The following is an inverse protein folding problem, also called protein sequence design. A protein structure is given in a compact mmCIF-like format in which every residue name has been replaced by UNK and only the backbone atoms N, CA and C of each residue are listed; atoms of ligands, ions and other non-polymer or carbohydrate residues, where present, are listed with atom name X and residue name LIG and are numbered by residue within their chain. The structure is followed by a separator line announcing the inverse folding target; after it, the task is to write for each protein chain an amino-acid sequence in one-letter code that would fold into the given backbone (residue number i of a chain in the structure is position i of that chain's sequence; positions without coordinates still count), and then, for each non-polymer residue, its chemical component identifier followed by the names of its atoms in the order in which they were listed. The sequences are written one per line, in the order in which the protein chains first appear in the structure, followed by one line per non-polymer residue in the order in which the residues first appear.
data_IF_458755182002
#
_entry.id   IF_458755182002
#
_cell.length_a   1.000
_cell.length_b   1.000
_cell.length_c   1.000
_cell.angle_alpha   90.00
_cell.angle_beta   90.00
_cell.angle_gamma   90.00
#
_symmetry.space_group_name_H-M   'P 1'
#
loop_
_entity.id
_entity.type
_entity.pdbx_description
1 polymer ?
#
# COMPACT_ATOMS: atom_id res chain seq x y z
N UNK A 1 -12.65 -5.61 6.42
CA UNK A 1 -11.42 -6.35 7.44
C UNK A 1 -11.28 -5.32 8.98
N UNK A 2 -11.09 -6.39 9.80
CA UNK A 2 -10.91 -5.91 11.50
C UNK A 2 -9.78 -5.49 11.35
N UNK A 3 -9.14 -4.72 11.06
CA UNK A 3 -7.39 -4.65 11.66
C UNK A 3 -7.34 -4.47 12.94
N UNK A 4 -8.04 -4.72 13.69
CA UNK A 4 -8.01 -4.36 15.22
C UNK A 4 -7.38 -5.45 16.03
N UNK A 5 -7.33 -6.42 15.12
CA UNK A 5 -6.83 -8.13 15.28
C UNK A 5 -5.20 -8.50 15.24
N UNK A 6 -4.85 -7.50 14.48
CA UNK A 6 -3.31 -7.45 13.70
C UNK A 6 -2.46 -6.70 15.04
N UNK A 7 -1.11 -7.69 14.48
CA UNK A 7 -0.22 -6.51 15.33
C UNK A 7 -0.07 -5.44 15.53
N UNK A 8 0.40 -4.73 16.18
CA UNK A 8 0.91 -2.83 15.68
C UNK A 8 1.60 -2.41 14.34
N UNK A 9 2.64 -3.49 13.76
CA UNK A 9 3.40 -3.54 12.66
C UNK A 9 2.50 -3.69 11.50
N UNK A 10 1.91 -4.89 11.68
CA UNK A 10 0.80 -5.13 10.75
C UNK A 10 -0.40 -4.40 10.26
N UNK A 11 -0.78 -3.84 11.24
CA UNK A 11 -1.85 -2.27 11.16
C UNK A 11 -1.30 -1.19 10.51
N UNK A 12 0.25 -0.94 10.74
CA UNK A 12 1.01 -0.25 10.24
C UNK A 12 1.24 0.11 8.97
N UNK A 13 1.32 -1.04 7.80
CA UNK A 13 1.79 -1.89 6.89
C UNK A 13 0.32 -1.66 6.14
N UNK A 14 -0.75 -2.16 6.72
CA UNK A 14 -2.15 -1.99 6.11
C UNK A 14 -2.74 -0.60 6.16
N UNK A 15 -1.94 0.24 6.53
CA UNK A 15 -2.80 1.69 6.70
C UNK A 15 -1.66 2.01 6.37
N UNK A 16 -0.25 2.39 5.62
CA UNK A 16 0.62 2.72 5.34
C UNK A 16 0.28 3.34 3.92
N UNK A 17 -0.02 3.00 3.13
CA UNK A 17 -0.98 3.68 2.18
C UNK A 17 -1.79 5.04 2.15
N UNK A 18 -2.98 4.90 2.79
CA UNK A 18 -3.69 5.63 3.41
C UNK A 18 -2.97 7.14 4.21
N UNK A 19 -2.33 6.51 4.99
CA UNK A 19 -1.36 7.48 5.91
C UNK A 19 -0.28 8.19 4.36
N UNK A 20 0.09 8.15 3.76
CA UNK A 20 0.81 8.22 2.42
C UNK A 20 -0.21 9.11 1.45
N UNK A 21 -1.11 8.60 1.22
CA UNK A 21 -2.15 9.79 0.86
C UNK A 21 -2.68 10.58 1.10
N UNK A 22 -3.71 10.77 2.57
CA UNK A 22 -3.29 11.59 3.94
C UNK A 22 -2.66 12.73 3.50
N UNK A 23 -1.15 12.17 3.71
CA UNK A 23 -0.06 13.28 3.72
C UNK A 23 0.11 13.94 2.95
N UNK A 24 0.43 13.11 1.49
CA UNK A 24 0.70 14.27 0.50
C UNK A 24 -1.21 14.85 -0.17
N UNK A 25 -2.21 14.94 0.54
CA UNK A 25 -3.21 16.06 0.48
C UNK A 25 -3.28 16.99 1.34
N UNK A 26 -2.53 16.73 2.33
CA UNK A 26 -2.41 17.79 3.42
C UNK A 26 -1.12 19.06 3.33
N UNK A 27 -0.26 18.08 2.19
CA UNK A 27 0.65 19.39 1.81
C UNK A 27 0.30 20.13 0.53
N UNK A 28 -0.39 19.95 -0.16
CA UNK A 28 -0.89 20.53 -1.55
C UNK A 28 -2.75 21.37 -1.27
N UNK A 29 -2.57 22.17 -2.01
CA UNK A 29 -3.91 23.08 -1.82
C UNK A 29 -4.83 22.39 -3.59
N UNK A 30 -3.94 21.86 -4.27
CA UNK A 30 -4.46 21.40 -5.47
C UNK A 30 -4.60 19.61 -5.78
N UNK A 31 -5.32 19.07 -5.93
CA UNK A 31 -5.80 17.75 -6.56
C UNK A 31 -4.21 16.59 -7.12
N UNK A 32 -3.97 16.31 -5.03
CA UNK A 32 -2.54 15.46 -5.97
C UNK A 32 -2.32 14.38 -6.56
N UNK A 33 -1.11 14.77 -6.96
CA UNK A 33 -1.05 13.78 -8.16
C UNK A 33 0.46 12.96 -7.85
N UNK A 34 -0.41 11.54 -7.19
CA UNK A 34 1.26 10.46 -7.03
C UNK A 34 1.04 9.71 -8.02
N UNK A 35 2.62 9.42 -8.02
CA UNK A 35 3.30 8.90 -9.14
C UNK A 35 3.35 7.22 -8.34
N UNK A 36 3.60 6.42 -9.31
CA UNK A 36 3.28 5.17 -9.18
C UNK A 36 4.42 4.83 -8.66
N UNK A 37 5.62 5.09 -8.80
CA UNK A 37 7.27 5.20 -8.57
C UNK A 37 6.97 5.26 -6.85
N UNK A 38 6.23 6.47 -7.00
CA UNK A 38 6.54 7.05 -5.11
C UNK A 38 5.89 6.54 -4.66
N UNK A 39 4.24 5.54 -4.48
CA UNK A 39 4.01 4.85 -4.13
C UNK A 39 4.28 3.94 -3.92
N UNK A 40 4.91 3.22 -4.75
CA UNK A 40 5.54 2.06 -4.48
C UNK A 40 6.97 1.55 -3.60
N UNK A 41 7.51 3.14 -4.05
CA UNK A 41 8.99 3.31 -2.97
C UNK A 41 8.28 3.05 -1.66
N UNK A 42 7.53 3.96 -1.07
CA UNK A 42 6.84 4.17 0.10
C UNK A 42 6.19 2.49 0.53
N UNK A 43 5.89 2.14 -0.13
CA UNK A 43 4.85 1.22 0.82
C UNK A 43 6.14 -0.09 0.91
N UNK A 44 7.27 -0.21 0.00
CA UNK A 44 8.13 -1.09 -0.16
C UNK A 44 9.20 -0.48 1.33
N UNK A 45 9.66 0.65 1.36
CA UNK A 45 10.28 1.13 2.45
C UNK A 45 9.41 1.03 3.59
N UNK A 46 8.24 1.00 3.64
CA UNK A 46 7.54 0.88 5.44
C UNK A 46 7.93 -0.46 5.20
N UNK A 47 7.29 -1.42 4.15
CA UNK A 47 7.48 -3.03 4.61
C UNK A 47 8.56 -3.52 4.98
N UNK A 48 10.01 -3.23 4.23
CA UNK A 48 11.28 -3.30 4.88
C UNK A 48 11.47 -2.82 6.39
N UNK A 49 11.46 -1.34 6.63
CA UNK A 49 11.65 -1.11 8.01
C UNK A 49 10.50 -1.19 9.16
N UNK A 50 9.54 -2.26 8.86
CA UNK A 50 8.66 -3.19 9.70
C UNK A 50 9.05 -4.76 9.52
N UNK A 51 10.60 -4.96 8.76
CA UNK A 51 11.00 -6.39 8.45
C UNK A 51 9.74 -7.62 7.85
N UNK A 52 8.23 -6.90 7.62
CA UNK A 52 7.18 -7.46 6.79
C UNK A 52 7.62 -8.35 5.12
N UNK A 53 7.81 -9.29 5.57
CA UNK A 53 7.71 -9.80 3.98
C UNK A 53 6.95 -10.20 2.82
N UNK A 54 7.10 -9.79 2.07
CA UNK A 54 6.07 -9.41 0.88
C UNK A 54 6.53 -9.84 -0.76
N UNK A 55 5.70 -10.42 -1.56
CA UNK A 55 5.56 -11.03 -2.64
C UNK A 55 4.98 -9.35 -3.57
N UNK A 56 6.21 -9.16 -4.63
CA UNK A 56 5.30 -7.89 -5.63
C UNK A 56 5.29 -8.50 -6.69
N UNK A 57 4.07 -7.83 -7.34
CA UNK A 57 3.71 -8.21 -8.99
C UNK A 57 3.24 -7.20 -9.71
N UNK A 58 3.79 -6.01 -10.48
CA UNK A 58 3.16 -4.94 -10.76
C UNK A 58 3.47 -4.88 -12.67
N UNK A 59 2.31 -4.73 -12.86
CA UNK A 59 2.26 -4.18 -14.15
C UNK A 59 2.02 -2.69 -14.72
N UNK A 60 1.74 -2.24 -15.87
CA UNK A 60 1.27 -0.96 -16.55
C UNK A 60 0.47 0.00 -15.62
N UNK A 61 -0.79 -1.19 -15.11
CA UNK A 61 -2.15 -0.43 -14.59
C UNK A 61 -2.48 -0.56 -13.10
N UNK A 62 -1.71 -1.69 -12.72
CA UNK A 62 -1.90 -1.94 -11.13
C UNK A 62 -0.69 -2.52 -11.17
N UNK A 63 -0.46 -2.46 -9.23
CA UNK A 63 0.78 -3.53 -8.66
C UNK A 63 -0.29 -3.62 -7.69
N UNK A 64 -0.04 -5.55 -6.96
CA UNK A 64 0.21 -6.17 -6.48
C UNK A 64 0.94 -6.35 -5.43
N UNK A 65 0.83 -6.85 -4.19
CA UNK A 65 1.47 -6.47 -2.79
C UNK A 65 0.87 -8.13 -2.11
N UNK A 66 1.40 -9.30 -2.07
CA UNK A 66 1.33 -9.93 -0.65
C UNK A 66 1.77 -9.67 0.48
N UNK A 67 1.57 -9.19 1.33
CA UNK A 67 2.45 -9.02 2.39
C UNK A 67 2.06 -10.44 3.48
N UNK A 68 3.06 -11.70 4.17
CA UNK A 68 3.23 -12.47 4.66
C UNK A 68 3.02 -11.85 6.67
N UNK A 69 1.57 -11.45 6.84
CA UNK A 69 1.74 -11.52 8.32
C UNK A 69 1.09 -12.69 9.47
N UNK A 70 1.50 -12.73 10.60
CA UNK A 70 1.60 -13.58 11.77
C UNK A 70 0.50 -14.63 11.09
N UNK A 71 -0.73 -14.86 11.29
CA UNK A 71 -1.31 -15.48 10.69
C UNK A 71 -2.38 -15.27 9.78
N UNK A 72 -2.05 -14.96 8.64
CA UNK A 72 -2.69 -14.35 7.31
C UNK A 72 -1.65 -14.06 6.31
N UNK A 73 -2.21 -13.99 5.21
CA UNK A 73 -1.79 -13.42 4.06
C UNK A 73 -2.39 -12.37 3.48
N UNK A 74 -2.04 -11.19 3.24
CA UNK A 74 -2.65 -10.36 3.06
C UNK A 74 -2.67 -9.47 1.68
N UNK A 75 -3.79 -9.26 0.46
CA UNK A 75 -3.39 -8.63 -0.70
C UNK A 75 -3.46 -7.44 -0.43
N UNK A 76 -2.73 -6.48 -1.32
CA UNK A 76 -2.63 -5.12 -1.16
C UNK A 76 -2.70 -4.40 -2.78
N UNK A 77 -3.66 -3.96 -3.22
CA UNK A 77 -3.76 -4.01 -5.12
C UNK A 77 -4.01 -2.12 -5.14
N UNK A 78 -3.09 -2.05 -6.31
CA UNK A 78 -2.78 -0.52 -6.42
C UNK A 78 -2.91 -0.19 -7.67
N UNK A 79 -3.95 0.59 -7.84
CA UNK A 79 -4.44 0.87 -9.41
C UNK A 79 -4.10 2.25 -9.89
N UNK A 80 -3.51 2.22 -11.40
CA UNK A 80 -2.93 3.46 -11.86
C UNK A 80 -3.79 4.00 -13.08
N UNK A 81 -3.57 5.43 -13.18
CA UNK A 81 -3.85 5.86 -14.67
C UNK A 81 -2.91 6.25 -15.50
N UNK A 82 -3.12 6.26 -16.86
CA UNK A 82 -2.04 7.09 -17.84
C UNK A 82 -0.46 6.06 -17.10
N UNK A 83 -0.52 4.77 -16.97
CA UNK A 83 0.69 3.80 -16.32
C UNK A 83 1.13 4.77 -15.21
N UNK A 84 1.08 5.81 -14.59
CA UNK A 84 2.06 6.50 -14.13
C UNK A 84 1.86 6.98 -12.85
N UNK A 85 0.24 7.19 -12.77
CA UNK A 85 -0.49 7.73 -11.44
C UNK A 85 -1.58 6.80 -11.05
N UNK A 86 -1.39 6.99 -9.12
CA UNK A 86 -2.08 6.19 -8.30
C UNK A 86 -3.71 6.79 -8.49
N UNK A 87 -4.95 6.00 -8.78
CA UNK A 87 -6.22 6.28 -8.34
C UNK A 87 -6.61 5.67 -7.16
N UNK A 88 -6.37 4.40 -7.22
CA UNK A 88 -7.66 3.97 -5.84
C UNK A 88 -6.42 2.60 -5.54
N UNK A 89 -7.04 2.27 -4.05
CA UNK A 89 -6.19 0.79 -4.04
C UNK A 89 -7.10 0.45 -3.32
N UNK A 90 -6.86 -1.65 -3.32
CA UNK A 90 -7.63 -2.18 -1.99
C UNK A 90 -7.09 -2.91 -1.16
N UNK A 91 -7.83 -3.69 -0.06
CA UNK A 91 -6.65 -4.79 0.63
C UNK A 91 -7.67 -5.71 0.81
N UNK A 92 -7.37 -6.83 0.79
CA UNK A 92 -8.09 -8.26 0.85
C UNK A 92 -7.04 -9.37 1.69
N UNK A 93 -7.91 -10.10 2.40
CA UNK A 93 -7.56 -11.20 2.94
C UNK A 93 -7.45 -12.50 2.17
N UNK A 94 -6.45 -13.05 1.75
CA UNK A 94 -5.76 -13.97 1.11
C UNK A 94 -5.97 -15.60 1.59
N UNK A 95 -6.94 -16.46 1.89
CA UNK A 95 -7.19 -17.80 2.51
C UNK A 95 -6.17 -18.56 1.46
#
# INVERSE_FOLDING_TARGET
MNINEFSRKEQEILTCIDKYIEKAHQQSNQPVTIRKNDIENYVESEAERLSIPYEKNSTSVQTYYIFFLDQQKVQVEIFYRYQSYYTRHSITNVH
#
